data_IF_414799402389
#
_entry.id   IF_414799402389
#
_cell.length_a   1.000
_cell.length_b   1.000
_cell.length_c   1.000
_cell.angle_alpha   90.00
_cell.angle_beta   90.00
_cell.angle_gamma   90.00
#
_symmetry.space_group_name_H-M   'P 1'
#
loop_
_entity.id
_entity.type
_entity.pdbx_description
1 polymer ?
#
# COMPACT_ATOMS: atom_id res chain seq x y z
N UNK A 1 31.48 -4.52 -0.52
CA UNK A 1 30.72 -3.39 -0.23
C UNK A 1 30.41 -3.36 1.34
N UNK A 2 30.94 -2.41 2.28
CA UNK A 2 30.66 -2.82 3.48
C UNK A 2 29.30 -2.26 3.95
N UNK A 3 28.91 -2.94 4.94
CA UNK A 3 27.88 -3.24 5.51
C UNK A 3 27.29 -1.58 6.44
N UNK A 4 27.49 -0.69 5.92
CA UNK A 4 27.52 0.16 7.27
C UNK A 4 26.64 0.91 7.30
N UNK A 5 25.98 1.00 8.96
CA UNK A 5 24.62 1.41 9.49
C UNK A 5 24.76 2.88 9.46
N UNK A 6 24.01 3.77 8.69
CA UNK A 6 23.60 5.12 8.47
C UNK A 6 22.54 5.99 9.72
N UNK A 7 23.13 6.84 10.34
CA UNK A 7 22.24 7.51 11.74
C UNK A 7 21.04 8.35 11.23
N UNK A 8 21.74 8.90 10.26
CA UNK A 8 20.84 9.60 9.27
C UNK A 8 21.08 10.07 8.02
N UNK A 9 19.89 10.86 7.41
CA UNK A 9 19.98 10.83 5.98
C UNK A 9 19.19 12.23 5.68
N UNK A 10 19.21 12.76 4.48
CA UNK A 10 18.67 13.63 4.11
C UNK A 10 18.04 13.67 2.84
N UNK A 11 16.91 14.24 2.80
CA UNK A 11 16.01 14.11 1.53
C UNK A 11 16.05 15.53 0.88
N UNK A 12 16.22 16.06 -0.18
CA UNK A 12 16.26 16.74 -0.73
C UNK A 12 15.09 16.85 -2.07
N UNK A 13 14.40 18.38 -1.36
CA UNK A 13 13.15 18.24 -2.58
C UNK A 13 13.49 18.98 -3.81
N UNK A 14 13.54 18.84 -4.90
CA UNK A 14 14.22 19.48 -5.67
C UNK A 14 13.61 20.83 -6.44
N UNK A 15 12.20 20.72 -5.98
CA UNK A 15 11.22 21.70 -6.00
C UNK A 15 11.09 22.86 -5.01
N UNK A 16 12.04 22.72 -4.05
CA UNK A 16 11.76 23.85 -3.13
C UNK A 16 13.14 24.52 -2.95
N UNK A 17 13.93 22.98 -3.95
CA UNK A 17 15.44 23.04 -3.06
C UNK A 17 15.71 22.91 -1.73
N UNK A 18 15.09 22.40 -0.77
CA UNK A 18 15.44 22.27 0.63
C UNK A 18 15.75 20.66 0.49
N UNK A 19 16.54 20.60 1.77
CA UNK A 19 16.99 19.62 2.53
C UNK A 19 16.41 19.42 3.53
N UNK A 20 15.88 17.90 4.04
CA UNK A 20 15.06 17.75 5.66
C UNK A 20 15.81 16.48 5.64
N UNK A 21 16.80 17.11 7.09
CA UNK A 21 17.65 16.00 7.42
C UNK A 21 16.35 14.86 8.43
N UNK A 22 16.50 13.50 8.04
CA UNK A 22 15.75 12.14 8.72
C UNK A 22 16.85 11.52 9.60
N UNK A 23 16.64 11.46 10.98
CA UNK A 23 17.32 10.80 11.74
C UNK A 23 16.38 9.29 11.50
N UNK A 24 17.34 8.23 11.56
CA UNK A 24 17.07 6.77 11.36
C UNK A 24 17.28 6.13 12.85
N UNK A 25 16.34 6.46 13.36
CA UNK A 25 16.24 5.86 14.58
C UNK A 25 16.00 4.13 14.88
N UNK A 26 15.69 3.18 15.54
CA UNK A 26 15.68 1.96 16.10
C UNK A 26 14.10 1.48 15.47
N UNK A 27 13.68 2.47 16.09
CA UNK A 27 11.86 2.08 16.01
C UNK A 27 11.69 2.71 14.09
N UNK A 28 12.06 3.53 13.84
CA UNK A 28 12.26 3.73 12.30
C UNK A 28 12.85 2.38 11.70
N UNK A 29 13.07 2.03 12.00
CA UNK A 29 13.63 0.36 11.26
C UNK A 29 13.18 -0.60 11.45
N UNK A 30 13.20 -0.72 12.29
CA UNK A 30 11.65 -2.08 13.03
C UNK A 30 10.26 -2.07 12.72
N UNK A 31 9.50 -0.36 12.15
CA UNK A 31 8.68 0.09 11.60
C UNK A 31 8.75 -0.40 10.12
N UNK A 32 9.86 -0.11 9.43
CA UNK A 32 10.20 -0.54 8.08
C UNK A 32 10.69 -2.52 7.71
N UNK A 33 11.71 -3.04 8.55
CA UNK A 33 11.52 -4.43 8.91
C UNK A 33 10.45 -4.90 9.00
N UNK A 34 9.58 -4.54 9.62
CA UNK A 34 8.28 -5.09 9.37
C UNK A 34 7.15 -5.07 8.67
N UNK A 35 7.32 -3.96 8.14
CA UNK A 35 5.87 -4.04 6.94
C UNK A 35 6.61 -4.56 5.72
N UNK A 36 8.17 -4.38 5.14
CA UNK A 36 8.81 -5.39 4.10
C UNK A 36 8.60 -6.99 4.65
N UNK A 37 8.62 -7.24 5.67
CA UNK A 37 8.33 -8.84 5.90
C UNK A 37 6.91 -8.74 5.69
N UNK A 38 5.74 -8.03 6.17
CA UNK A 38 4.26 -8.11 6.15
C UNK A 38 3.98 -8.25 4.33
N UNK A 39 4.63 -7.63 3.83
CA UNK A 39 4.75 -7.67 1.93
C UNK A 39 5.03 -8.38 1.55
N UNK A 40 6.28 -9.26 2.35
CA UNK A 40 6.66 -10.42 1.56
C UNK A 40 5.99 -11.75 1.72
N UNK A 41 5.21 -11.74 3.10
CA UNK A 41 4.71 -12.91 3.58
C UNK A 41 3.32 -12.91 2.49
N UNK A 42 2.53 -11.51 1.69
CA UNK A 42 1.65 -11.52 1.27
C UNK A 42 1.81 -12.33 -0.30
N UNK A 43 3.31 -11.95 -0.63
CA UNK A 43 4.04 -12.33 -2.11
C UNK A 43 3.76 -13.54 -1.68
N UNK A 44 4.52 -14.05 -0.73
CA UNK A 44 4.75 -15.54 -0.79
C UNK A 44 3.50 -16.27 -0.95
N UNK A 45 2.33 -16.28 0.15
CA UNK A 45 1.07 -16.82 -0.18
C UNK A 45 0.18 -16.50 -1.20
N UNK A 46 0.80 -15.87 -2.63
CA UNK A 46 -0.03 -15.25 -3.33
C UNK A 46 -1.59 -14.41 -3.16
N UNK A 47 -1.46 -13.97 -1.49
CA UNK A 47 -2.29 -12.82 -1.30
C UNK A 47 -2.34 -11.70 -1.59
N UNK A 48 -3.38 -11.16 -1.52
CA UNK A 48 -3.78 -9.66 -2.00
C UNK A 48 -4.76 -9.66 -1.26
N UNK A 49 -4.66 -8.21 -0.10
CA UNK A 49 -5.57 -8.37 0.65
C UNK A 49 -6.46 -7.42 0.65
N UNK A 50 -7.59 -7.69 0.98
CA UNK A 50 -8.94 -6.00 0.49
C UNK A 50 -8.15 -4.79 0.73
N UNK A 51 -8.29 -4.13 0.20
CA UNK A 51 -8.08 -2.79 0.60
C UNK A 51 -9.27 -1.97 0.65
N UNK A 52 -9.08 -0.83 2.01
CA UNK A 52 -9.93 -0.17 2.57
C UNK A 52 -9.98 1.16 1.69
N UNK A 53 -11.09 1.33 0.16
CA UNK A 53 -11.68 2.28 0.04
C UNK A 53 -11.61 3.01 0.77
N UNK A 54 -10.42 4.89 0.37
CA UNK A 54 -10.28 6.51 0.49
C UNK A 54 -10.49 6.86 -0.54
N UNK A 55 -10.57 8.36 -0.31
CA UNK A 55 -10.71 8.96 -0.92
C UNK A 55 -8.83 8.86 -1.93
N UNK A 56 -7.78 8.92 -1.54
CA UNK A 56 -6.49 8.31 -1.76
C UNK A 56 -6.51 7.23 -2.78
N UNK A 57 -7.97 6.80 -3.12
CA UNK A 57 -7.87 5.38 -4.27
C UNK A 57 -8.18 6.05 -5.55
N UNK A 58 -8.48 7.68 -5.43
CA UNK A 58 -8.61 7.83 -7.13
C UNK A 58 -7.51 8.33 -7.24
N UNK A 59 -6.76 8.71 -6.82
CA UNK A 59 -5.01 9.49 -7.00
C UNK A 59 -4.40 8.36 -7.22
N UNK A 60 -4.41 6.92 -6.98
CA UNK A 60 -3.60 5.95 -7.06
C UNK A 60 -3.35 5.86 -8.04
N UNK A 61 -1.96 5.40 -8.56
CA UNK A 61 -1.73 5.39 -9.85
C UNK A 61 -2.55 3.40 -10.25
N UNK A 62 -2.95 2.55 -9.39
CA UNK A 62 -3.39 1.19 -9.96
C UNK A 62 -5.24 1.94 -9.76
N UNK A 63 -5.47 2.68 -9.62
CA UNK A 63 -6.99 2.74 -9.41
C UNK A 63 -7.98 2.21 -10.63
N UNK A 64 -7.84 2.31 -11.79
CA UNK A 64 -8.96 1.79 -13.10
C UNK A 64 -8.50 0.33 -12.49
N UNK A 65 -7.55 -0.32 -12.35
CA UNK A 65 -7.84 -2.43 -12.52
C UNK A 65 -7.81 -2.91 -10.92
N UNK A 66 -7.89 -1.69 -9.80
CA UNK A 66 -7.92 -2.34 -8.08
C UNK A 66 -9.24 -1.80 -8.21
N UNK A 67 -9.83 -0.72 -7.82
CA UNK A 67 -11.30 -0.27 -7.94
C UNK A 67 -12.18 -0.91 -9.38
N UNK A 68 -13.08 -0.96 -9.37
CA UNK A 68 -14.09 -1.86 -8.32
C UNK A 68 -14.20 -3.48 -8.64
N UNK A 69 -12.61 -4.19 -9.04
CA UNK A 69 -11.94 -5.27 -9.30
C UNK A 69 -11.95 -5.88 -8.27
N UNK A 70 -11.12 -5.49 -7.28
CA UNK A 70 -10.77 -5.78 -6.03
C UNK A 70 -11.70 -6.19 -4.65
N UNK A 71 -12.28 -4.86 -5.18
CA UNK A 71 -13.80 -4.44 -4.21
C UNK A 71 -15.15 -4.75 -4.46
N UNK A 72 -15.41 -5.83 -5.83
CA UNK A 72 -16.20 -6.30 -6.34
C UNK A 72 -17.14 -7.35 -5.17
N UNK A 73 -18.12 -7.14 -4.60
CA UNK A 73 -18.94 -8.40 -4.20
C UNK A 73 -20.04 -7.73 -4.93
N UNK A 74 -20.28 -8.15 -6.37
CA UNK A 74 -22.20 -7.90 -6.47
C UNK A 74 -22.15 -10.02 -6.04
N UNK A 75 -23.21 -9.68 -4.80
CA UNK A 75 -23.72 -11.43 -4.53
C UNK A 75 -24.30 -11.77 -5.53
N UNK A 76 -23.90 -12.87 -6.12
CA UNK A 76 -24.56 -13.93 -7.23
C UNK A 76 -26.19 -14.13 -6.54
N UNK A 77 -26.34 -14.15 -5.14
CA UNK A 77 -27.70 -14.04 -4.48
C UNK A 77 -28.41 -13.00 -4.98
N UNK A 78 -27.53 -11.95 -4.69
CA UNK A 78 -28.54 -10.49 -4.73
C UNK A 78 -28.66 -9.63 -6.39
N UNK A 79 -27.70 -11.03 -6.89
CA UNK A 79 -27.86 -10.88 -8.49
C UNK A 79 -29.36 -11.60 -9.30
N UNK A 80 -29.25 -12.65 -8.47
CA UNK A 80 -30.51 -13.60 -8.88
C UNK A 80 -31.86 -13.19 -8.16
N UNK A 81 -32.18 -12.28 -7.06
CA UNK A 81 -32.98 -11.77 -6.87
C UNK A 81 -33.86 -10.69 -7.70
N UNK A 82 -32.70 -9.58 -7.51
CA UNK A 82 -33.06 -8.80 -8.58
C UNK A 82 -33.67 -8.99 -10.07
N UNK A 83 -33.38 -10.19 -10.44
CA UNK A 83 -33.63 -11.20 -11.91
C UNK A 83 -34.82 -11.48 -11.82
N UNK A 84 -35.47 -12.07 -10.80
CA UNK A 84 -36.31 -13.02 -10.60
C UNK A 84 -37.82 -12.44 -10.15
N UNK A 85 -37.58 -10.57 -9.54
CA UNK A 85 -38.50 -9.78 -9.34
C UNK A 85 -39.41 -8.99 -10.55
N UNK A 86 -38.68 -9.16 -11.62
CA UNK A 86 -39.17 -9.05 -12.88
C UNK A 86 -39.59 -9.98 -14.28
#
# INVERSE_FOLDING_TARGET
>A
MTRSRADKGDLFYFKTRQRETVLISEELRESAKTVLAEMHQYWQKRYTPKVRITAKCKSCSLADICLPVLNKKRSAARYIEERLKD
#
